data_IF_716681676796
#
_entry.id   IF_716681676796
#
_cell.length_a   1.000
_cell.length_b   1.000
_cell.length_c   1.000
_cell.angle_alpha   90.00
_cell.angle_beta   90.00
_cell.angle_gamma   90.00
#
_symmetry.space_group_name_H-M   'P 1'
#
loop_
_entity.id
_entity.type
_entity.pdbx_description
1 polymer ?
#
# COMPACT_ATOMS: atom_id res chain seq x y z
N UNK A 1 -23.43 -5.10 17.23
CA UNK A 1 -22.11 -4.01 16.18
C UNK A 1 -20.92 -4.38 15.34
N UNK A 2 -21.28 -5.57 15.06
CA UNK A 2 -20.27 -6.15 14.00
C UNK A 2 -20.72 -6.28 12.57
N UNK A 3 -22.17 -6.15 12.35
CA UNK A 3 -22.66 -6.12 11.45
C UNK A 3 -23.26 -5.11 10.58
N UNK A 4 -23.24 -3.47 11.46
CA UNK A 4 -22.91 -2.36 10.77
C UNK A 4 -21.80 -2.44 9.42
N UNK A 5 -20.62 -2.57 10.41
CA UNK A 5 -19.25 -2.57 9.62
C UNK A 5 -19.43 -3.45 8.40
N UNK A 6 -20.03 -4.93 8.32
CA UNK A 6 -20.31 -5.46 7.73
C UNK A 6 -20.70 -5.29 6.31
N UNK A 7 -21.33 -4.35 6.45
CA UNK A 7 -22.49 -4.12 5.74
C UNK A 7 -22.30 -2.71 5.11
N UNK A 8 -21.34 -1.88 5.39
CA UNK A 8 -20.46 -0.58 5.47
C UNK A 8 -19.05 -1.30 4.31
N UNK A 9 -18.85 -2.20 4.98
CA UNK A 9 -17.79 -3.11 4.29
C UNK A 9 -18.14 -3.82 2.58
N UNK A 10 -19.18 -3.87 2.58
CA UNK A 10 -20.04 -4.43 1.26
C UNK A 10 -20.36 -3.35 0.45
N UNK A 11 -20.72 -2.36 0.99
CA UNK A 11 -21.19 -1.38 0.32
C UNK A 11 -19.73 -0.85 -0.23
N UNK A 12 -19.12 -0.77 0.20
CA UNK A 12 -17.58 0.05 -0.20
C UNK A 12 -16.41 -0.73 -1.02
N UNK A 13 -16.62 -2.27 -0.78
CA UNK A 13 -16.38 -3.29 -1.78
C UNK A 13 -16.51 -3.36 -3.54
N UNK A 14 -17.32 -2.87 -3.73
CA UNK A 14 -17.60 -2.56 -5.36
C UNK A 14 -16.49 -1.76 -5.68
N UNK A 15 -15.67 -0.51 -4.82
CA UNK A 15 -14.75 0.64 -5.65
C UNK A 15 -13.38 0.20 -5.06
N UNK A 16 -13.82 -0.44 -3.45
CA UNK A 16 -12.08 -0.16 -2.59
C UNK A 16 -11.95 -2.23 -2.19
N UNK A 17 -12.12 -2.62 -2.57
CA UNK A 17 -11.97 -4.54 -2.89
C UNK A 17 -10.66 -4.64 -2.09
N UNK A 18 -9.79 -3.90 -2.31
CA UNK A 18 -8.17 -3.92 -1.94
C UNK A 18 -8.20 -2.91 -0.57
N UNK A 19 -8.78 -2.30 -0.16
CA UNK A 19 -8.92 -1.51 1.47
C UNK A 19 -9.36 -2.75 2.23
N UNK A 20 -10.15 -3.00 2.04
CA UNK A 20 -10.78 -4.35 3.19
C UNK A 20 -9.67 -5.68 3.39
N UNK A 21 -9.19 -5.87 2.52
CA UNK A 21 -8.11 -7.42 2.37
C UNK A 21 -6.70 -6.65 3.25
N UNK A 22 -6.72 -5.28 3.47
CA UNK A 22 -5.77 -4.00 3.81
C UNK A 22 -6.06 -4.03 5.38
N UNK A 23 -7.13 -3.56 5.35
CA UNK A 23 -7.93 -3.87 7.08
C UNK A 23 -7.69 -4.85 7.68
N UNK A 24 -8.30 -5.98 7.26
CA UNK A 24 -8.34 -7.13 8.15
C UNK A 24 -7.36 -7.54 7.89
N UNK A 25 -6.09 -7.82 6.76
CA UNK A 25 -4.42 -7.87 7.02
C UNK A 25 -3.64 -7.50 8.71
N UNK A 26 -3.91 -6.03 8.34
CA UNK A 26 -3.51 -4.88 9.92
C UNK A 26 -4.40 -5.38 10.70
N UNK A 27 -5.65 -6.07 10.58
CA UNK A 27 -6.08 -6.40 12.22
C UNK A 27 -5.23 -7.72 12.92
N UNK A 28 -5.18 -8.85 11.62
CA UNK A 28 -4.61 -10.09 12.02
C UNK A 28 -3.45 -9.68 12.64
N UNK A 29 -2.18 -9.00 12.26
CA UNK A 29 -1.28 -8.80 12.95
C UNK A 29 -1.04 -8.26 14.45
N UNK A 30 -1.76 -7.72 14.56
CA UNK A 30 -1.36 -7.26 16.30
C UNK A 30 -2.33 -8.43 17.56
N UNK A 31 -3.05 -9.61 16.93
CA UNK A 31 -3.56 -10.08 17.71
C UNK A 31 -2.75 -10.93 18.82
N UNK A 32 -1.00 -10.91 18.58
CA UNK A 32 -0.39 -12.51 19.16
C UNK A 32 0.72 -11.71 20.10
N UNK A 33 0.47 -10.66 20.98
CA UNK A 33 1.30 -9.89 21.38
C UNK A 33 2.98 -9.61 21.63
N UNK A 34 3.05 -9.20 20.40
CA UNK A 34 4.57 -8.49 20.31
C UNK A 34 4.29 -8.42 18.82
N UNK A 35 4.25 -6.97 18.44
CA UNK A 35 4.26 -5.82 17.31
C UNK A 35 5.49 -6.28 16.81
N UNK A 36 6.22 -6.88 16.28
CA UNK A 36 7.09 -6.91 15.19
C UNK A 36 6.87 -6.09 13.71
N UNK A 37 6.88 -5.35 13.51
CA UNK A 37 6.62 -5.02 12.40
C UNK A 37 7.10 -5.30 11.10
N UNK A 38 6.28 -5.84 10.45
CA UNK A 38 6.76 -7.22 9.42
C UNK A 38 5.85 -5.88 7.96
N UNK A 39 7.23 -6.16 7.05
CA UNK A 39 6.69 -5.35 5.92
C UNK A 39 6.25 -6.56 4.57
N UNK A 40 5.29 -6.13 4.52
CA UNK A 40 4.56 -7.16 3.84
C UNK A 40 4.61 -6.43 2.50
N UNK A 41 4.68 -7.52 1.28
CA UNK A 41 4.82 -6.97 -0.29
C UNK A 41 3.88 -6.90 -1.00
N UNK A 42 2.17 -7.62 -0.27
CA UNK A 42 1.40 -7.48 -1.15
C UNK A 42 0.83 -6.06 -0.20
N UNK A 43 0.89 -5.75 0.86
CA UNK A 43 0.38 -4.08 1.36
C UNK A 43 1.46 -2.83 0.04
N UNK A 44 2.07 -3.48 0.52
CA UNK A 44 3.35 -2.81 -0.24
C UNK A 44 2.70 -2.75 -2.02
N UNK A 45 2.34 -3.58 -2.32
CA UNK A 45 1.86 -3.72 -3.84
C UNK A 45 0.40 -2.76 -4.14
N UNK A 46 0.10 -3.32 -2.87
CA UNK A 46 -1.44 -2.77 -3.01
C UNK A 46 -1.52 -0.92 -2.83
N UNK A 47 -0.66 -0.43 -2.05
CA UNK A 47 -0.70 1.05 -1.61
C UNK A 47 0.35 1.43 -2.85
N UNK A 48 1.17 1.03 -3.41
CA UNK A 48 1.61 1.55 -4.94
C UNK A 48 0.94 1.74 -6.11
N UNK A 49 -0.22 0.58 -6.06
CA UNK A 49 -1.54 0.36 -6.72
C UNK A 49 -2.58 1.59 -6.67
N UNK A 50 -2.86 1.77 -5.34
CA UNK A 50 -3.53 2.65 -4.78
C UNK A 50 -3.00 4.14 -5.50
N UNK A 51 -1.76 4.60 -5.05
CA UNK A 51 -1.34 6.26 -4.91
C UNK A 51 -1.14 6.33 -6.48
N UNK A 52 -0.27 5.30 -7.44
CA UNK A 52 -0.20 5.48 -8.96
C UNK A 52 -1.25 5.88 -9.32
N UNK A 53 -2.90 4.88 -9.26
CA UNK A 53 -3.49 5.24 -9.66
C UNK A 53 -4.26 6.65 -9.61
N UNK A 54 -4.37 6.89 -7.92
CA UNK A 54 -4.84 8.28 -7.96
C UNK A 54 -3.82 9.63 -8.46
N UNK A 55 -2.62 9.20 -8.92
CA UNK A 55 -2.13 10.14 -9.88
C UNK A 55 -1.80 10.30 -11.42
N UNK A 56 -3.07 9.48 -11.81
CA UNK A 56 -3.65 8.96 -12.96
C UNK A 56 -2.18 8.31 -13.69
N UNK A 57 -1.41 7.25 -13.29
CA UNK A 57 -0.02 7.37 -13.82
C UNK A 57 -0.55 5.43 -14.18
N UNK A 58 0.33 4.86 -15.33
CA UNK A 58 0.15 3.76 -15.95
C UNK A 58 1.51 3.26 -14.78
N UNK A 59 1.41 1.88 -15.19
CA UNK A 59 2.57 0.88 -14.64
C UNK A 59 3.75 1.07 -15.99
N UNK A 60 3.18 1.49 -16.95
CA UNK A 60 4.12 1.60 -17.84
C UNK A 60 4.75 3.17 -17.63
N UNK A 61 3.74 3.84 -17.03
CA UNK A 61 4.49 5.27 -17.04
C UNK A 61 5.65 5.66 -15.61
N UNK A 62 5.12 4.92 -14.45
CA UNK A 62 5.86 4.91 -13.28
C UNK A 62 6.96 3.51 -13.62
N UNK A 63 7.02 2.68 -14.70
CA UNK A 63 8.70 2.08 -15.18
C UNK A 63 9.30 3.17 -15.60
N UNK A 64 9.21 3.57 -16.16
CA UNK A 64 9.69 4.56 -17.36
C UNK A 64 10.45 5.65 -16.50
N UNK A 65 9.78 6.42 -15.29
CA UNK A 65 10.10 7.20 -14.13
C UNK A 65 11.45 6.58 -13.68
N UNK A 66 11.24 5.32 -13.23
CA UNK A 66 12.27 4.69 -12.55
C UNK A 66 13.21 3.87 -13.19
N UNK A 67 13.48 3.84 -14.14
CA UNK A 67 14.32 3.21 -15.37
C UNK A 67 14.20 1.19 -15.07
N UNK A 68 12.63 1.53 -14.94
CA UNK A 68 12.90 -0.33 -14.74
C UNK A 68 11.70 -0.75 -15.81
N UNK A 69 11.93 -2.30 -15.80
CA UNK A 69 10.13 -2.60 -17.03
C UNK A 69 8.94 -2.33 -16.10
N UNK A 70 7.87 -2.55 -17.13
CA UNK A 70 6.21 -2.62 -16.81
C UNK A 70 6.31 -3.86 -15.73
N UNK A 71 6.66 -4.99 -16.47
CA UNK A 71 6.73 -5.98 -15.59
C UNK A 71 7.37 -6.56 -14.43
N UNK A 72 8.63 -5.47 -14.74
CA UNK A 72 8.91 -4.88 -12.41
C UNK A 72 8.19 -4.72 -11.64
N UNK A 73 7.58 -2.95 -12.21
CA UNK A 73 6.22 -2.65 -11.27
C UNK A 73 4.78 -3.45 -11.43
N UNK A 74 4.79 -4.70 -12.40
CA UNK A 74 3.42 -5.41 -12.43
C UNK A 74 4.00 -6.66 -10.72
N UNK A 75 5.06 -6.59 -10.57
CA UNK A 75 5.69 -7.81 -10.08
C UNK A 75 5.06 -7.39 -8.45
N UNK A 76 6.26 -5.74 -8.38
CA UNK A 76 5.54 -5.55 -7.30
C UNK A 76 4.48 -4.81 -7.10
N UNK A 77 3.19 -4.79 -7.80
CA UNK A 77 1.86 -4.41 -7.59
C UNK A 77 1.31 -5.85 -6.82
N UNK A 78 1.94 -6.98 -7.28
CA UNK A 78 0.84 -8.28 -7.70
C UNK A 78 1.58 -8.71 -6.06
N UNK A 79 2.42 -8.30 -5.63
CA UNK A 79 3.30 -8.57 -4.30
C UNK A 79 3.90 -9.55 -3.88
N UNK A 80 4.39 -9.84 -5.76
CA UNK A 80 5.10 -11.44 -5.77
C UNK A 80 6.88 -10.80 -5.51
N UNK A 81 7.06 -9.46 -5.49
CA UNK A 81 8.54 -9.19 -5.28
C UNK A 81 8.43 -7.31 -4.84
N UNK A 82 9.75 -7.20 -3.80
CA UNK A 82 9.58 -5.99 -3.56
C UNK A 82 10.84 -5.21 -4.01
N UNK A 83 10.64 -3.65 -4.31
CA UNK A 83 12.06 -2.76 -5.05
C UNK A 83 13.24 -2.96 -3.79
N UNK A 84 14.16 -2.76 -4.68
CA UNK A 84 15.39 -2.62 -3.99
C UNK A 84 15.46 -1.71 -3.37
N UNK A 85 16.30 -1.54 -1.85
CA UNK A 85 15.83 0.37 -1.43
C UNK A 85 16.76 1.53 -2.11
N UNK A 86 17.68 1.21 -2.68
CA UNK A 86 17.60 2.32 -4.01
C UNK A 86 16.74 2.90 -4.79
N UNK A 87 15.64 2.13 -5.03
CA UNK A 87 14.65 2.43 -6.15
C UNK A 87 13.55 2.77 -4.88
N UNK A 88 13.38 2.67 -3.95
CA UNK A 88 12.43 2.95 -2.74
C UNK A 88 12.13 4.68 -2.93
N UNK A 89 13.07 5.28 -2.43
CA UNK A 89 13.35 6.88 -2.77
C UNK A 89 12.52 7.18 -3.71
N UNK A 90 12.95 6.85 -5.06
CA UNK A 90 12.14 8.22 -6.22
C UNK A 90 11.07 6.86 -6.34
N UNK A 91 10.47 6.00 -6.16
CA UNK A 91 9.65 5.79 -5.76
C UNK A 91 8.33 6.07 -4.88
N UNK A 92 8.67 6.77 -3.64
CA UNK A 92 8.19 7.44 -2.59
C UNK A 92 8.17 9.32 -3.55
N UNK A 93 9.11 9.92 -4.01
CA UNK A 93 8.93 10.94 -4.58
C UNK A 93 7.99 10.76 -5.61
N UNK A 94 8.03 9.94 -6.37
CA UNK A 94 7.11 9.78 -7.59
C UNK A 94 5.62 9.71 -6.97
N UNK A 95 5.48 9.37 -6.01
CA UNK A 95 3.93 9.02 -5.78
C UNK A 95 3.71 9.91 -4.69
N UNK A 96 4.70 10.65 -4.18
CA UNK A 96 4.34 11.71 -2.59
C UNK A 96 4.24 11.33 -1.43
N UNK A 97 4.79 10.47 -1.18
CA UNK A 97 5.17 9.85 0.17
C UNK A 97 5.94 9.75 0.75
N UNK A 98 6.21 8.82 1.79
CA UNK A 98 7.36 9.42 2.87
C UNK A 98 7.45 7.73 2.55
N UNK A 99 8.83 7.45 2.78
CA UNK A 99 9.07 5.95 2.45
C UNK A 99 8.72 5.15 3.24
N UNK A 100 8.73 5.78 4.75
CA UNK A 100 8.10 4.94 5.61
C UNK A 100 6.53 5.00 5.55
N UNK A 101 6.34 5.25 4.84
CA UNK A 101 4.35 4.87 4.30
C UNK A 101 4.22 4.30 3.12
N UNK A 102 5.75 4.41 2.51
CA UNK A 102 5.32 3.24 1.64
C UNK A 102 6.10 1.68 2.02
N UNK A 103 6.80 1.65 2.98
CA UNK A 103 6.87 0.59 3.43
C UNK A 103 6.02 0.06 4.95
N UNK A 104 5.54 0.86 5.56
CA UNK A 104 3.83 0.11 5.78
C UNK A 104 3.05 0.06 5.28
N UNK A 105 2.62 0.24 3.86
CA UNK A 105 1.43 0.07 2.70
C UNK A 105 0.23 0.92 3.26
N UNK A 106 0.71 2.32 3.85
CA UNK A 106 -0.54 3.26 4.50
C UNK A 106 0.11 4.27 4.87
N UNK A 107 -0.78 5.65 4.70
CA UNK A 107 -0.56 6.70 4.73
C UNK A 107 -0.58 7.15 6.10
N UNK A 108 0.52 7.79 6.73
CA UNK A 108 0.64 8.35 8.55
C UNK A 108 -0.33 9.56 8.45
N UNK A 109 -1.29 9.63 8.92
CA UNK A 109 -1.75 11.16 9.70
C UNK A 109 -1.12 11.17 10.73
N UNK A 110 -0.04 12.28 10.11
CA UNK A 110 0.39 12.96 11.39
C UNK A 110 0.13 14.11 12.03
N UNK A 111 -1.37 14.35 11.80
CA UNK A 111 -2.43 15.12 12.56
C UNK A 111 -2.60 14.45 14.08
N UNK A 112 -2.42 12.68 14.19
CA UNK A 112 -2.86 12.72 15.80
C UNK A 112 -1.86 11.99 16.66
N UNK A 113 -0.51 13.03 16.14
CA UNK A 113 0.28 12.84 17.06
C UNK A 113 0.78 13.72 17.89
N UNK A 114 0.22 15.17 17.45
CA UNK A 114 0.60 16.75 18.22
C UNK A 114 -0.51 16.78 19.62
N UNK A 115 -0.82 15.82 20.37
CA UNK A 115 -1.14 16.17 21.21
C UNK A 115 -0.38 15.61 22.62
#
# INVERSE_FOLDING_TARGET
MGRLFDIFVLIFCNSTASRLIYAYSHYNMCAGGGCMYQISNEKFGLFVTELRKEKNLTQKDLAEKLYVSDKTVSKWERGLSMPNVVLLIPIADILDVTVTELLRGEKIDTQKNID
#
